data_IF_792606746346
#
_entry.id   IF_792606746346
#
_cell.length_a   1.000
_cell.length_b   1.000
_cell.length_c   1.000
_cell.angle_alpha   90.00
_cell.angle_beta   90.00
_cell.angle_gamma   90.00
#
_symmetry.space_group_name_H-M   'P 1'
#
loop_
_entity.id
_entity.type
_entity.pdbx_description
1 polymer ?
#
# COMPACT_ATOMS: atom_id res chain seq x y z
N UNK A 1 14.32 -5.35 27.50
CA UNK A 1 13.55 -6.35 26.22
C UNK A 1 12.06 -5.81 25.94
N UNK A 2 11.38 -5.26 25.50
CA UNK A 2 10.18 -5.47 25.48
C UNK A 2 10.11 -5.57 24.28
N UNK A 3 8.77 -6.55 24.19
CA UNK A 3 8.37 -7.45 22.86
C UNK A 3 7.40 -6.60 22.23
N UNK A 4 7.40 -5.64 21.05
CA UNK A 4 6.76 -4.86 20.50
C UNK A 4 5.64 -5.71 19.37
N UNK A 5 4.97 -6.40 20.21
CA UNK A 5 4.26 -7.29 19.25
C UNK A 5 2.97 -7.06 19.54
N UNK A 6 1.95 -5.98 18.69
CA UNK A 6 0.65 -5.84 18.98
C UNK A 6 -0.09 -6.87 17.93
N UNK A 7 -1.02 -7.45 18.52
CA UNK A 7 -1.49 -8.43 17.76
C UNK A 7 -2.95 -7.77 16.92
N UNK A 8 -2.55 -7.67 15.85
CA UNK A 8 -3.55 -7.51 14.58
C UNK A 8 -4.53 -8.55 14.74
N UNK A 9 -5.91 -8.38 14.69
CA UNK A 9 -6.37 -9.41 14.28
C UNK A 9 -6.76 -10.21 13.30
N UNK A 10 -6.42 -11.56 13.56
CA UNK A 10 -5.86 -12.54 12.40
C UNK A 10 -6.69 -12.86 11.31
N UNK A 11 -8.33 -12.22 11.89
CA UNK A 11 -9.30 -12.35 11.26
C UNK A 11 -9.46 -10.87 10.18
N UNK A 12 -8.88 -9.87 10.39
CA UNK A 12 -8.77 -8.40 10.08
C UNK A 12 -7.68 -9.05 8.83
N UNK A 13 -6.64 -9.46 9.54
CA UNK A 13 -5.94 -9.88 8.37
C UNK A 13 -6.06 -10.72 6.98
N UNK A 14 -6.79 -11.46 7.59
CA UNK A 14 -7.42 -12.87 6.63
C UNK A 14 -8.37 -11.99 5.44
N UNK A 15 -9.20 -10.90 6.15
CA UNK A 15 -10.05 -9.79 5.26
C UNK A 15 -9.54 -8.65 4.75
N UNK A 16 -8.24 -8.43 5.07
CA UNK A 16 -7.61 -7.46 3.79
C UNK A 16 -6.94 -8.38 3.11
N UNK A 17 -6.42 -9.47 3.38
CA UNK A 17 -5.47 -10.66 2.28
C UNK A 17 -6.97 -11.27 0.65
N UNK A 18 -8.22 -10.46 1.37
CA UNK A 18 -9.16 -11.35 0.35
C UNK A 18 -9.64 -10.22 -0.58
N UNK A 19 -9.82 -8.72 0.45
CA UNK A 19 -9.83 -7.63 -0.30
C UNK A 19 -8.55 -7.14 -1.24
N UNK A 20 -7.67 -7.38 -1.02
CA UNK A 20 -6.47 -7.49 -1.93
C UNK A 20 -6.23 -7.87 -3.46
N UNK A 21 -6.71 -9.56 -2.92
CA UNK A 21 -7.17 -10.80 -4.09
C UNK A 21 -8.20 -10.13 -4.93
N UNK A 22 -9.25 -9.55 -4.42
CA UNK A 22 -10.46 -9.30 -4.78
C UNK A 22 -10.53 -8.36 -6.07
N UNK A 23 -9.49 -7.36 -6.04
CA UNK A 23 -9.05 -6.68 -7.16
C UNK A 23 -8.11 -7.14 -7.98
N UNK A 24 -7.32 -8.16 -8.36
CA UNK A 24 -6.26 -8.41 -8.69
C UNK A 24 -6.59 -8.34 -10.37
N UNK A 25 -7.60 -8.93 -10.64
CA UNK A 25 -7.78 -8.96 -12.10
C UNK A 25 -8.07 -7.17 -12.50
N UNK A 26 -8.96 -6.41 -11.95
CA UNK A 26 -8.99 -5.13 -11.95
C UNK A 26 -7.17 -4.43 -11.98
N UNK A 27 -6.48 -4.91 -11.21
CA UNK A 27 -5.65 -4.23 -11.09
C UNK A 27 -4.31 -4.75 -12.65
N UNK A 28 -4.52 -6.00 -12.85
CA UNK A 28 -3.88 -6.33 -14.31
C UNK A 28 -4.57 -5.61 -15.92
N UNK A 29 -5.78 -5.88 -15.79
CA UNK A 29 -6.71 -5.18 -16.87
C UNK A 29 -6.64 -4.50 -17.11
N UNK A 30 -7.36 -3.61 -15.83
CA UNK A 30 -8.15 -2.04 -16.26
C UNK A 30 -6.36 -1.53 -15.56
N UNK A 31 -6.53 -1.25 -14.63
CA UNK A 31 -5.69 -0.66 -13.70
C UNK A 31 -4.19 -0.41 -14.39
N UNK A 32 -3.56 -1.57 -14.75
CA UNK A 32 -1.96 -2.58 -15.41
C UNK A 32 -1.06 -1.62 -14.73
N UNK A 33 -1.43 -2.03 -13.32
CA UNK A 33 -0.60 -2.07 -12.14
C UNK A 33 0.26 -0.24 -11.86
N UNK A 34 -1.00 0.81 -12.56
CA UNK A 34 -0.62 1.80 -12.43
C UNK A 34 0.11 2.64 -11.22
N UNK A 35 -0.04 1.93 -9.92
CA UNK A 35 0.85 2.39 -8.56
C UNK A 35 2.31 1.68 -8.75
N UNK A 36 2.55 1.03 -9.36
CA UNK A 36 4.08 0.26 -9.83
C UNK A 36 4.24 1.63 -10.57
N UNK A 37 3.91 2.01 -11.97
CA UNK A 37 4.43 2.74 -12.88
C UNK A 37 4.58 3.68 -12.29
N UNK A 38 3.69 4.45 -11.58
CA UNK A 38 4.03 5.79 -10.75
C UNK A 38 4.47 6.00 -9.48
N UNK A 39 4.77 4.92 -8.98
CA UNK A 39 5.59 4.45 -7.79
C UNK A 39 5.05 4.89 -6.77
N UNK A 40 3.83 6.01 -6.28
CA UNK A 40 3.06 6.22 -5.19
C UNK A 40 2.63 4.81 -4.41
N UNK A 41 3.98 4.84 -3.48
CA UNK A 41 4.02 4.03 -2.28
C UNK A 41 4.45 4.62 -1.09
N UNK A 42 3.35 4.76 -0.11
CA UNK A 42 4.52 5.20 1.35
C UNK A 42 5.11 3.95 1.69
N UNK A 43 6.42 4.45 1.46
CA UNK A 43 7.23 3.11 2.14
C UNK A 43 8.17 3.70 3.15
N UNK A 44 8.54 2.71 4.12
CA UNK A 44 9.84 3.84 5.11
C UNK A 44 11.50 3.47 4.57
N UNK A 45 12.05 3.99 5.03
CA UNK A 45 13.42 4.93 4.02
C UNK A 45 13.90 3.06 3.62
N UNK A 46 14.06 2.23 5.00
CA UNK A 46 14.07 1.05 4.13
C UNK A 46 13.42 0.26 3.41
N UNK A 47 12.87 0.40 3.44
CA UNK A 47 11.87 -0.03 1.82
C UNK A 47 11.77 0.78 0.67
N UNK A 48 12.22 2.23 0.57
CA UNK A 48 12.48 2.98 -0.34
C UNK A 48 13.98 2.42 -0.89
N UNK A 49 14.88 1.92 -0.12
CA UNK A 49 15.80 1.77 -0.68
C UNK A 49 15.78 0.25 -1.41
N UNK A 50 14.96 -0.42 -0.98
CA UNK A 50 15.00 -2.12 -1.33
C UNK A 50 14.31 -2.05 -2.97
N UNK A 51 13.71 -0.78 -2.88
CA UNK A 51 12.96 -0.48 -4.60
C UNK A 51 13.29 -0.46 -5.04
N UNK A 52 14.29 0.89 -4.86
CA UNK A 52 15.01 1.91 -5.65
C UNK A 52 16.48 1.38 -5.67
N UNK A 53 17.41 0.40 -6.78
CA UNK A 53 18.27 0.15 -7.56
C UNK A 53 19.47 1.68 -7.46
N UNK A 54 18.82 3.10 -7.46
CA UNK A 54 18.90 4.25 -7.83
C UNK A 54 19.26 5.22 -7.17
N UNK A 55 20.23 6.02 -6.82
CA UNK A 55 20.74 6.93 -5.81
C UNK A 55 19.26 7.79 -5.49
N UNK A 56 19.47 7.88 -4.02
CA UNK A 56 18.21 7.87 -3.24
C UNK A 56 17.33 10.13 -3.14
N UNK A 57 18.29 11.08 -4.50
CA UNK A 57 18.23 11.94 -4.47
C UNK A 57 16.74 12.15 -5.74
N UNK A 58 16.24 11.45 -5.98
CA UNK A 58 14.79 11.45 -7.11
C UNK A 58 13.80 11.24 -6.12
N UNK A 59 14.12 10.53 -4.30
CA UNK A 59 12.88 10.35 -3.81
C UNK A 59 12.32 11.35 -3.31
N UNK A 60 10.69 11.66 -2.72
CA UNK A 60 10.25 12.96 -2.18
C UNK A 60 9.95 12.01 -0.80
N UNK A 61 10.50 12.55 0.42
CA UNK A 61 9.60 12.15 1.70
C UNK A 61 8.57 13.00 1.33
N UNK A 62 7.28 12.36 1.81
CA UNK A 62 6.17 13.21 2.37
C UNK A 62 6.27 12.51 4.08
N UNK A 63 6.19 13.73 4.83
CA UNK A 63 5.80 14.30 5.84
C UNK A 63 4.27 13.54 6.13
N UNK A 64 3.91 12.60 6.67
CA UNK A 64 2.33 11.66 6.76
C UNK A 64 2.89 12.82 8.26
N UNK A 65 1.56 13.22 8.37
CA UNK A 65 1.45 13.93 9.52
C UNK A 65 1.35 13.05 11.13
N UNK A 66 1.27 13.39 12.28
CA UNK A 66 1.87 13.17 13.22
C UNK A 66 0.65 11.93 13.43
N UNK A 67 1.02 10.96 14.06
CA UNK A 67 -0.18 9.86 14.59
C UNK A 67 0.15 8.69 13.72
N UNK A 68 1.75 8.26 12.84
CA UNK A 68 2.16 7.43 12.34
C UNK A 68 3.60 6.76 12.72
N UNK A 69 4.31 7.54 13.65
CA UNK A 69 5.30 7.73 13.95
C UNK A 69 6.46 7.36 12.78
N UNK A 70 7.38 8.66 12.55
CA UNK A 70 8.42 8.66 11.58
C UNK A 70 8.22 9.44 10.35
N UNK A 71 9.42 9.18 9.54
CA UNK A 71 9.09 9.98 8.23
C UNK A 71 9.02 8.88 6.85
N UNK A 72 8.22 8.84 6.26
CA UNK A 72 7.70 8.21 5.06
C UNK A 72 8.07 8.84 3.80
N UNK A 73 8.46 7.82 3.06
CA UNK A 73 8.79 8.12 1.51
C UNK A 73 7.69 7.55 0.63
N UNK A 74 7.50 8.70 0.14
CA UNK A 74 6.50 8.89 -1.53
C UNK A 74 7.75 8.28 -2.40
N UNK A 75 7.52 7.46 -3.20
CA UNK A 75 8.25 6.54 -4.05
C UNK A 75 7.57 7.28 -5.39
N UNK A 76 8.08 9.13 -5.84
CA UNK A 76 6.92 9.23 -6.73
C UNK A 76 8.14 8.97 -8.20
N UNK A 77 8.06 7.63 -8.43
CA UNK A 77 8.72 7.14 -9.83
C UNK A 77 8.11 8.13 -11.63
N UNK A 78 6.64 8.64 -10.72
CA UNK A 78 6.45 9.71 -12.42
C UNK A 78 7.32 10.31 -12.40
N UNK A 79 8.20 11.72 -11.62
CA UNK A 79 8.83 12.57 -12.04
C UNK A 79 10.18 12.05 -12.03
N UNK A 80 10.63 11.06 -12.41
CA UNK A 80 11.94 10.34 -13.01
C UNK A 80 12.05 9.78 -14.18
N UNK A 81 10.54 9.50 -14.45
CA UNK A 81 10.55 8.59 -16.02
C UNK A 81 10.70 7.01 -15.69
N UNK A 82 11.15 6.72 -14.49
CA UNK A 82 11.32 5.06 -14.35
C UNK A 82 9.59 4.37 -13.66
N UNK A 83 9.38 3.24 -13.98
CA UNK A 83 9.15 2.25 -13.35
C UNK A 83 9.19 1.75 -12.30
N UNK A 84 8.44 1.15 -11.44
CA UNK A 84 8.93 -0.21 -10.29
C UNK A 84 9.95 -1.11 -10.99
N UNK A 85 11.43 -1.07 -10.87
CA UNK A 85 12.28 -1.86 -11.64
C UNK A 85 11.62 -3.78 -11.86
N UNK A 86 11.06 -4.75 -10.76
CA UNK A 86 10.19 -4.91 -10.55
C UNK A 86 9.14 -5.46 -11.04
N UNK A 87 8.49 -4.54 -11.97
CA UNK A 87 7.28 -4.53 -12.96
C UNK A 87 8.10 -4.80 -14.78
N UNK A 88 7.66 -6.01 -14.42
CA UNK A 88 7.52 -6.41 -15.90
C UNK A 88 6.24 -6.47 -17.23
N UNK A 89 6.29 -5.94 -17.88
CA UNK A 89 4.59 -5.28 -18.13
C UNK A 89 3.69 -4.92 -17.02
N UNK A 90 2.82 -5.57 -16.79
CA UNK A 90 1.65 -5.20 -15.49
C UNK A 90 2.20 -6.35 -14.32
N UNK A 91 3.11 -6.96 -14.38
CA UNK A 91 3.31 -8.56 -13.93
C UNK A 91 4.48 -7.92 -12.37
N UNK A 92 4.12 -8.13 -11.42
CA UNK A 92 5.05 -7.88 -10.53
C UNK A 92 5.99 -8.86 -10.46
N UNK A 93 6.99 -8.93 -10.53
CA UNK A 93 8.07 -9.98 -10.43
C UNK A 93 8.44 -10.42 -8.85
N UNK A 94 8.59 -9.25 -8.64
CA UNK A 94 8.28 -10.15 -6.50
C UNK A 94 7.10 -10.19 -5.66
N UNK A 95 5.95 -10.35 -6.42
CA UNK A 95 4.65 -10.42 -6.19
C UNK A 95 4.79 -11.55 -4.90
N UNK A 96 4.81 -12.57 -4.86
CA UNK A 96 5.31 -13.77 -3.68
C UNK A 96 6.85 -13.80 -3.16
N UNK A 97 7.32 -12.61 -3.47
CA UNK A 97 8.91 -12.80 -2.56
C UNK A 97 8.57 -12.26 -1.04
N UNK A 98 9.82 -12.74 -0.06
CA UNK A 98 9.93 -12.63 1.09
C UNK A 98 10.05 -10.82 1.31
N UNK A 99 10.85 -10.80 -0.04
CA UNK A 99 11.85 -9.79 0.13
C UNK A 99 10.28 -8.21 -0.60
N UNK A 100 9.13 -8.65 -0.58
CA UNK A 100 8.38 -7.83 -1.06
C UNK A 100 8.06 -6.44 -0.07
N UNK A 101 8.11 -5.28 -0.29
CA UNK A 101 7.65 -4.35 0.51
C UNK A 101 7.03 -4.93 1.77
N UNK A 102 6.41 -3.82 2.53
CA UNK A 102 5.05 -4.09 3.59
C UNK A 102 3.92 -3.65 3.06
N UNK A 103 4.34 -1.96 2.38
CA UNK A 103 3.68 -1.24 1.61
C UNK A 103 2.85 -1.81 0.59
N UNK A 104 3.87 -2.55 -0.25
CA UNK A 104 3.19 -3.02 -1.50
C UNK A 104 2.44 -4.17 -1.12
N UNK A 105 2.09 -5.26 0.14
CA UNK A 105 1.56 -6.25 0.14
C UNK A 105 0.27 -5.79 0.56
N UNK A 106 0.23 -4.21 1.17
CA UNK A 106 -1.00 -4.19 2.22
C UNK A 106 -1.64 -3.18 1.13
N UNK A 107 -1.09 -2.51 0.28
CA UNK A 107 -1.55 -1.33 -0.85
C UNK A 107 -3.12 -2.61 -1.92
N UNK A 108 -4.13 -1.50 -1.69
CA UNK A 108 -4.43 0.02 -1.43
C UNK A 108 -5.55 -0.31 -0.01
N UNK A 109 -5.51 -1.09 0.80
CA UNK A 109 -5.80 -1.48 2.13
C UNK A 109 -5.10 -1.75 3.04
N UNK A 110 -4.86 -0.62 4.17
CA UNK A 110 -3.91 -0.84 5.25
C UNK A 110 -5.05 -1.06 6.35
N UNK A 111 -4.05 -2.01 7.17
CA UNK A 111 -4.56 -2.56 8.69
C UNK A 111 -3.47 -1.69 9.42
N UNK A 112 -4.14 -0.57 10.38
CA UNK A 112 -3.40 -0.14 11.53
C UNK A 112 -3.88 -0.65 12.95
N UNK A 113 -2.99 -0.27 13.83
CA UNK A 113 -3.11 -0.30 15.19
C UNK A 113 -4.87 0.55 15.47
N UNK A 114 -5.50 0.38 16.41
CA UNK A 114 -6.44 0.94 16.92
C UNK A 114 -8.02 0.81 16.24
N UNK A 115 -7.92 -0.61 15.28
CA UNK A 115 -8.77 -1.14 14.59
C UNK A 115 -8.95 0.13 13.04
N UNK A 116 -7.81 0.79 12.94
CA UNK A 116 -8.13 1.24 11.73
C UNK A 116 -7.81 0.73 10.30
N UNK A 117 -8.57 1.29 9.65
CA UNK A 117 -8.25 0.40 8.16
C UNK A 117 -8.02 1.62 7.02
N UNK A 118 -7.03 2.10 6.31
CA UNK A 118 -6.37 3.15 5.96
C UNK A 118 -6.59 2.49 4.59
N UNK A 119 -7.22 3.40 3.71
CA UNK A 119 -7.64 3.61 2.06
C UNK A 119 -6.92 4.53 1.21
N UNK A 120 -6.08 3.77 0.29
CA UNK A 120 -5.20 4.98 -0.32
C UNK A 120 -6.60 5.54 -1.60
N UNK A 121 -6.56 6.46 -1.57
CA UNK A 121 -7.83 7.28 -2.59
C UNK A 121 -6.90 7.27 -3.92
N UNK A 122 -5.74 7.18 -4.17
CA UNK A 122 -4.67 7.23 -5.57
C UNK A 122 -5.26 5.53 -5.76
N UNK A 123 -5.81 5.12 -5.46
CA UNK A 123 -6.03 3.41 -6.60
C UNK A 123 -7.30 3.73 -6.86
N UNK A 124 -7.62 3.43 -8.42
CA UNK A 124 -7.80 3.49 -8.99
C UNK A 124 -9.57 2.57 -8.30
N UNK A 125 -9.14 1.38 -8.47
CA UNK A 125 -10.12 0.42 -7.80
C UNK A 125 -10.92 0.57 -6.06
N UNK A 126 -9.56 1.57 -5.62
CA UNK A 126 -10.39 2.25 -4.34
C UNK A 126 -11.41 3.52 -5.05
N UNK A 127 -11.02 4.17 -5.48
CA UNK A 127 -11.87 4.83 -5.86
C UNK A 127 -13.18 4.46 -6.99
N UNK A 128 -13.17 3.65 -7.63
CA UNK A 128 -14.58 2.31 -8.16
C UNK A 128 -15.49 1.50 -6.97
N UNK A 129 -15.01 2.21 -6.20
CA UNK A 129 -15.52 1.20 -4.73
C UNK A 129 -15.24 -0.38 -4.73
N UNK A 130 -14.81 -0.29 -5.44
CA UNK A 130 -14.88 -2.36 -5.60
C UNK A 130 -14.29 -2.90 -4.35
N UNK A 131 -13.77 -1.89 -3.23
CA UNK A 131 -13.64 -2.57 -2.16
C UNK A 131 -14.48 -2.32 -1.05
N UNK A 132 -15.48 -1.99 -1.49
CA UNK A 132 -16.75 -1.60 -0.83
C UNK A 132 -17.05 -2.65 0.29
N UNK A 133 -17.60 -4.04 -0.31
CA UNK A 133 -18.19 -5.14 0.09
C UNK A 133 -17.18 -5.72 1.27
N UNK A 134 -15.95 -5.11 1.47
CA UNK A 134 -15.01 -6.00 2.54
C UNK A 134 -15.11 -4.50 3.50
N UNK A 135 -14.98 -3.36 2.76
CA UNK A 135 -14.55 -2.17 4.13
C UNK A 135 -16.14 -2.36 4.81
N UNK A 136 -16.93 -2.51 4.69
CA UNK A 136 -18.58 -2.68 5.31
C UNK A 136 -18.10 -4.10 6.31
N UNK A 137 -17.48 -5.34 5.73
CA UNK A 137 -17.27 -6.04 6.48
C UNK A 137 -16.42 -5.70 7.77
N UNK A 138 -15.21 -4.81 7.65
CA UNK A 138 -14.38 -4.22 8.46
C UNK A 138 -15.25 -3.03 9.39
N UNK A 139 -16.26 -2.23 9.34
CA UNK A 139 -17.13 -1.70 9.88
C UNK A 139 -17.85 -2.44 10.58
N UNK A 140 -18.62 -3.30 10.58
CA UNK A 140 -19.17 -4.70 11.23
C UNK A 140 -18.36 -5.17 12.37
N UNK A 141 -16.80 -5.25 11.96
CA UNK A 141 -16.03 -5.37 13.27
C UNK A 141 -15.68 -4.97 13.93
N UNK A 142 -16.11 -3.18 13.96
CA UNK A 142 -15.80 -2.64 14.88
C UNK A 142 -14.57 -1.32 14.51
N UNK A 143 -14.11 -1.59 13.29
CA UNK A 143 -12.90 -1.31 12.73
C UNK A 143 -13.48 0.43 11.92
N UNK A 144 -12.41 0.95 11.78
CA UNK A 144 -12.77 2.94 11.34
C UNK A 144 -12.30 3.02 10.22
N UNK A 145 -13.04 3.06 9.28
CA UNK A 145 -12.33 3.53 7.91
C UNK A 145 -12.15 4.93 7.51
N UNK A 146 -10.88 4.98 7.24
CA UNK A 146 -10.03 6.37 7.21
C UNK A 146 -9.57 5.94 5.26
N UNK A 147 -9.69 7.85 4.69
CA UNK A 147 -9.22 7.42 3.27
C UNK A 147 -8.06 8.72 3.91
N UNK A 148 -7.33 8.52 2.77
CA UNK A 148 -5.95 9.47 2.56
C UNK A 148 -6.27 10.55 1.74
N UNK A 149 -6.42 11.53 2.19
CA UNK A 149 -7.28 12.34 0.68
C UNK A 149 -5.95 13.13 -0.28
N UNK A 150 -6.81 13.06 -1.54
CA UNK A 150 -5.80 13.81 -2.45
C UNK A 150 -5.65 15.58 -1.72
N UNK A 151 -4.64 15.37 -0.98
CA UNK A 151 -3.90 17.09 -0.51
C UNK A 151 -2.68 16.94 -1.90
#
# INVERSE_FOLDING_TARGET
MVALGFEVDVAARRLAAKARKSISNYCFSECKAYCCRQGYLLLTEREARMVVKVDTAGLRVIDVHEGLGGKRFALNLGASGFSCPNLSGFKCLIHKSRSRPLACREFPLFIRKDKIVMVTFRCPAAKENLLYPFLAKFKKMGYKIVYDQER
#
